data_IF_003561637416
#
_entry.id   IF_003561637416
#
_cell.length_a   1.000
_cell.length_b   1.000
_cell.length_c   1.000
_cell.angle_alpha   90.00
_cell.angle_beta   90.00
_cell.angle_gamma   90.00
#
_symmetry.space_group_name_H-M   'P 1'
#
loop_
_entity.id
_entity.type
_entity.pdbx_description
1 polymer ?
#
# COMPACT_ATOMS: atom_id res chain seq x y z
N UNK A 1 5.02 -2.15 -35.06
CA UNK A 1 6.13 -1.86 -34.34
C UNK A 1 5.78 -2.65 -32.95
N UNK A 2 6.41 -2.75 -32.41
CA UNK A 2 6.68 -3.14 -30.72
C UNK A 2 5.57 -2.38 -30.29
N UNK A 3 4.73 -3.11 -29.04
CA UNK A 3 4.22 -2.56 -27.76
C UNK A 3 4.47 -2.75 -26.58
N UNK A 4 4.73 -1.94 -25.84
CA UNK A 4 4.83 -2.05 -24.72
C UNK A 4 3.28 -1.99 -23.35
N UNK A 5 3.02 -2.80 -23.18
CA UNK A 5 2.13 -2.63 -21.88
C UNK A 5 2.33 -2.86 -20.14
N UNK A 6 1.47 -2.98 -19.68
CA UNK A 6 1.24 -3.68 -18.42
C UNK A 6 1.03 -4.86 -18.48
N UNK A 7 1.48 -5.72 -17.96
CA UNK A 7 1.26 -7.35 -17.96
C UNK A 7 0.26 -7.66 -16.51
N UNK A 8 -0.98 -7.92 -17.41
CA UNK A 8 -2.28 -8.67 -16.36
C UNK A 8 -3.12 -7.59 -15.81
N UNK A 9 -3.88 -7.87 -15.78
CA UNK A 9 -5.33 -7.43 -15.27
C UNK A 9 -5.58 -5.87 -14.96
N UNK A 10 -6.66 -5.40 -15.60
CA UNK A 10 -6.22 -3.89 -15.51
C UNK A 10 -6.42 -2.88 -13.75
N UNK A 11 -6.90 -4.46 -12.87
CA UNK A 11 -6.68 -3.96 -11.55
C UNK A 11 -5.72 -4.62 -10.75
N UNK A 12 -5.04 -4.07 -10.50
CA UNK A 12 -4.04 -4.70 -9.09
C UNK A 12 -4.73 -4.69 -7.63
N UNK A 13 -4.38 -5.15 -7.20
CA UNK A 13 -4.91 -4.66 -4.99
C UNK A 13 -3.34 -4.81 -4.43
N UNK A 14 -3.33 -4.40 -3.56
CA UNK A 14 -2.42 -4.35 -2.59
C UNK A 14 -3.01 -3.42 -1.36
N UNK A 15 -2.46 -4.43 -0.45
CA UNK A 15 -2.56 -4.55 0.97
C UNK A 15 -1.39 -3.80 2.11
N UNK A 16 -1.82 -2.72 2.28
CA UNK A 16 -1.06 -1.91 3.49
C UNK A 16 -1.10 -1.80 4.90
N UNK A 17 -1.03 -2.90 5.53
CA UNK A 17 -1.75 -3.43 6.65
C UNK A 17 -0.51 -3.12 7.69
N UNK A 18 0.42 -3.72 7.73
CA UNK A 18 1.42 -3.40 8.63
C UNK A 18 2.93 -2.81 8.38
N UNK A 19 3.57 -2.65 6.94
CA UNK A 19 4.51 -2.05 6.71
C UNK A 19 4.55 -1.39 5.46
N UNK A 20 5.48 -0.38 5.23
CA UNK A 20 5.23 0.55 3.73
C UNK A 20 5.70 -1.05 2.68
N UNK A 21 5.19 -0.88 1.52
CA UNK A 21 4.94 -2.05 0.60
C UNK A 21 5.44 -1.67 -0.43
N UNK A 22 6.24 -2.62 -1.31
CA UNK A 22 6.72 -2.22 -2.21
C UNK A 22 6.24 -2.84 -3.08
N UNK A 23 5.50 -2.67 -4.12
CA UNK A 23 5.01 -3.04 -5.54
C UNK A 23 5.64 -3.12 -6.29
N UNK A 24 6.03 -4.42 -7.18
CA UNK A 24 6.65 -4.62 -8.73
C UNK A 24 5.66 -5.12 -9.60
N UNK A 25 5.46 -3.49 -10.75
CA UNK A 25 4.72 -3.85 -11.56
C UNK A 25 5.50 -4.51 -12.94
N UNK A 26 4.71 -5.77 -13.51
CA UNK A 26 5.72 -6.26 -15.04
C UNK A 26 5.27 -5.50 -15.77
N UNK A 27 5.96 -5.01 -16.92
CA UNK A 27 5.99 -4.00 -17.75
C UNK A 27 6.25 -5.76 -19.15
N UNK A 28 5.28 -5.74 -19.94
CA UNK A 28 5.54 -6.68 -21.26
C UNK A 28 5.66 -5.73 -22.70
N UNK A 29 6.78 -6.44 -23.63
CA UNK A 29 6.82 -6.07 -24.65
C UNK A 29 6.23 -6.92 -25.86
N UNK A 30 5.05 -6.63 -26.56
CA UNK A 30 4.43 -7.46 -27.76
C UNK A 30 4.58 -6.93 -28.85
N UNK A 31 3.96 -8.03 -29.77
CA UNK A 31 3.96 -7.91 -31.50
C UNK A 31 2.00 -6.94 -31.41
N UNK A 32 2.35 -5.74 -32.37
CA UNK A 32 0.97 -5.42 -32.56
C UNK A 32 0.13 -6.07 -33.51
N UNK A 33 0.37 -7.13 -33.93
CA UNK A 33 -0.26 -7.78 -35.19
C UNK A 33 -0.84 -9.15 -34.35
N UNK A 34 -0.18 -9.82 -32.76
CA UNK A 34 -0.73 -10.96 -32.66
C UNK A 34 -0.62 -11.07 -30.96
N UNK A 35 -0.27 -10.32 -30.65
CA UNK A 35 0.11 -9.97 -29.33
C UNK A 35 0.90 -10.96 -28.67
N UNK A 36 1.76 -11.83 -29.54
CA UNK A 36 3.03 -12.49 -29.10
C UNK A 36 3.76 -11.80 -28.17
N UNK A 37 4.74 -12.44 -27.11
CA UNK A 37 5.78 -11.77 -26.45
C UNK A 37 7.11 -11.74 -27.46
N UNK A 38 7.65 -10.21 -27.70
CA UNK A 38 8.82 -10.37 -28.78
C UNK A 38 9.82 -9.62 -27.56
N UNK A 39 11.54 -9.56 -28.15
CA UNK A 39 12.25 -9.43 -27.48
C UNK A 39 12.19 -7.81 -28.41
N UNK A 40 12.81 -6.81 -27.32
CA UNK A 40 13.24 -5.85 -28.03
C UNK A 40 14.21 -5.43 -29.01
N UNK A 41 14.12 -4.51 -29.92
CA UNK A 41 15.19 -4.63 -30.94
C UNK A 41 16.05 -3.50 -30.88
N UNK A 42 15.98 -2.98 -30.02
CA UNK A 42 16.85 -1.52 -29.85
C UNK A 42 16.01 -0.89 -28.14
N UNK A 43 17.31 -0.42 -27.73
CA UNK A 43 17.26 0.33 -26.06
C UNK A 43 16.24 1.11 -26.27
N UNK A 44 15.71 1.08 -25.27
CA UNK A 44 14.44 2.62 -24.84
C UNK A 44 14.18 2.29 -23.31
N UNK A 45 13.74 3.76 -22.75
CA UNK A 45 12.91 4.14 -21.37
C UNK A 45 11.56 3.90 -21.08
N UNK A 46 11.40 4.03 -20.39
CA UNK A 46 9.93 3.83 -20.40
C UNK A 46 9.75 4.26 -19.07
N UNK A 47 8.35 4.40 -17.62
CA UNK A 47 7.95 5.13 -16.47
C UNK A 47 6.76 4.81 -16.47
N UNK A 48 6.27 4.59 -15.05
CA UNK A 48 5.31 4.54 -14.42
C UNK A 48 4.89 5.84 -14.46
N UNK A 49 3.27 6.37 -14.58
CA UNK A 49 2.80 7.81 -14.46
C UNK A 49 1.47 7.92 -14.18
N UNK A 50 1.18 9.13 -13.11
CA UNK A 50 0.10 9.41 -12.55
C UNK A 50 -1.09 9.95 -14.06
N UNK A 51 -1.65 9.67 -14.66
CA UNK A 51 -2.66 10.58 -15.71
C UNK A 51 -3.20 11.44 -15.22
N UNK A 52 -2.75 12.92 -15.80
CA UNK A 52 -2.93 14.40 -15.84
C UNK A 52 -4.86 14.13 -15.43
N UNK A 53 -5.47 13.16 -15.59
CA UNK A 53 -6.91 13.41 -15.24
C UNK A 53 -7.25 12.30 -14.27
N UNK A 54 -6.02 12.00 -13.08
CA UNK A 54 -6.56 11.04 -12.45
C UNK A 54 -8.03 11.21 -11.25
N UNK A 55 -7.58 12.41 -10.72
CA UNK A 55 -9.02 12.76 -10.00
C UNK A 55 -10.49 12.18 -10.97
N UNK A 56 -10.73 12.32 -12.11
CA UNK A 56 -12.12 12.22 -13.18
C UNK A 56 -12.03 10.76 -13.12
N UNK A 57 -10.67 9.99 -13.15
CA UNK A 57 -10.66 8.53 -13.48
C UNK A 57 -11.03 7.83 -12.16
N UNK A 58 -10.70 8.26 -11.11
CA UNK A 58 -11.27 7.47 -9.66
C UNK A 58 -12.77 7.65 -9.97
N UNK A 59 -13.30 9.36 -10.43
CA UNK A 59 -14.79 9.40 -10.16
C UNK A 59 -15.50 8.29 -11.13
N UNK A 60 -14.95 8.34 -12.46
CA UNK A 60 -15.51 7.73 -13.26
C UNK A 60 -15.49 5.61 -12.90
N UNK A 61 -14.66 5.42 -11.83
CA UNK A 61 -14.37 3.74 -11.80
C UNK A 61 -15.25 3.99 -10.42
N UNK A 62 -15.27 4.68 -9.31
CA UNK A 62 -16.26 4.45 -8.39
C UNK A 62 -17.66 4.42 -8.93
N UNK A 63 -18.13 5.35 -9.87
CA UNK A 63 -19.73 5.43 -10.25
C UNK A 63 -19.60 3.90 -11.10
N UNK A 64 -18.56 3.40 -11.95
CA UNK A 64 -18.83 2.38 -12.92
C UNK A 64 -19.33 0.91 -11.53
N UNK A 65 -18.18 0.79 -10.32
CA UNK A 65 -18.10 -0.04 -9.80
C UNK A 65 -18.74 0.39 -8.59
N UNK A 66 -19.87 1.08 -8.47
CA UNK A 66 -20.20 1.26 -7.10
C UNK A 66 -19.20 1.34 -5.73
N UNK A 67 -18.47 2.06 -6.13
CA UNK A 67 -16.95 2.33 -4.84
C UNK A 67 -17.26 4.07 -4.46
N UNK A 68 -16.28 3.59 -3.20
CA UNK A 68 -16.22 5.10 -2.70
C UNK A 68 -14.66 5.23 -2.71
N UNK A 69 -13.80 4.73 -3.65
CA UNK A 69 -12.16 4.73 -3.13
C UNK A 69 -11.54 6.41 -3.41
N UNK A 70 -11.02 7.00 -2.29
CA UNK A 70 -10.64 7.94 -2.82
C UNK A 70 -9.05 8.28 -3.64
N UNK A 71 -8.34 8.98 -4.14
CA UNK A 71 -7.49 9.24 -5.05
C UNK A 71 -6.50 9.15 -4.00
N UNK A 72 -4.93 7.76 -4.15
CA UNK A 72 -4.31 7.89 -3.50
C UNK A 72 -2.89 9.05 -2.74
N UNK A 73 -3.24 9.69 -1.92
CA UNK A 73 -2.74 11.09 -1.73
C UNK A 73 -0.82 10.74 -2.17
N UNK A 74 -0.59 11.90 -2.91
CA UNK A 74 0.57 11.82 -3.38
C UNK A 74 2.43 12.04 -2.54
N UNK A 75 1.82 12.32 -1.53
CA UNK A 75 2.64 12.15 -0.41
C UNK A 75 2.86 10.57 0.06
N UNK A 76 1.86 9.81 -0.34
CA UNK A 76 1.89 8.50 0.08
C UNK A 76 3.02 7.26 -0.80
N UNK A 77 3.18 7.85 -1.91
CA UNK A 77 3.92 6.75 -2.64
C UNK A 77 4.63 7.58 -3.53
N UNK A 78 5.46 6.93 -4.18
CA UNK A 78 6.76 7.03 -5.01
C UNK A 78 6.94 6.06 -6.29
N UNK A 79 6.62 6.47 -7.21
CA UNK A 79 6.66 5.34 -8.56
C UNK A 79 8.24 5.68 -8.79
N UNK A 80 8.66 4.30 -9.16
CA UNK A 80 10.20 3.94 -9.68
C UNK A 80 10.59 5.04 -10.53
N UNK A 81 12.26 4.32 -11.03
CA UNK A 81 12.79 5.31 -11.57
C UNK A 81 12.56 4.62 -12.63
N UNK A 82 12.78 5.21 -14.10
CA UNK A 82 12.77 4.68 -15.48
C UNK A 82 12.90 2.81 -15.37
N UNK A 83 12.35 2.45 -16.56
CA UNK A 83 12.32 0.99 -16.89
C UNK A 83 13.08 0.80 -18.12
N UNK A 84 14.41 0.46 -17.90
CA UNK A 84 15.10 0.15 -18.97
C UNK A 84 15.05 -1.18 -19.71
N UNK A 85 14.68 -0.91 -21.07
CA UNK A 85 15.16 -2.14 -21.75
C UNK A 85 16.00 -2.27 -22.94
N UNK A 86 16.65 -3.41 -22.51
CA UNK A 86 18.00 -3.78 -23.72
C UNK A 86 17.61 -4.07 -25.12
N UNK A 87 17.73 -4.32 -26.06
CA UNK A 87 17.98 -5.03 -27.09
C UNK A 87 17.73 -6.74 -26.32
N UNK A 88 16.98 -7.30 -26.96
CA UNK A 88 16.19 -9.12 -26.31
C UNK A 88 15.23 -8.80 -25.28
N UNK A 89 15.19 -7.77 -24.54
CA UNK A 89 14.44 -7.86 -23.30
C UNK A 89 13.04 -7.87 -23.94
N UNK A 90 12.13 -9.32 -23.13
CA UNK A 90 10.73 -8.73 -23.83
C UNK A 90 9.67 -7.96 -22.19
N UNK A 91 10.37 -8.27 -21.48
CA UNK A 91 9.97 -8.13 -19.65
C UNK A 91 10.19 -7.29 -18.73
N UNK A 92 10.26 -6.22 -18.18
CA UNK A 92 11.10 -6.04 -17.29
C UNK A 92 10.01 -5.49 -15.75
N UNK A 93 10.68 -4.77 -14.93
CA UNK A 93 9.53 -4.44 -13.47
C UNK A 93 9.65 -3.00 -13.42
N UNK A 94 8.92 -2.58 -13.38
CA UNK A 94 8.94 -1.09 -12.50
C UNK A 94 8.43 -1.46 -11.30
N UNK A 95 9.10 -0.02 -10.24
CA UNK A 95 8.70 -0.54 -8.80
C UNK A 95 7.77 0.95 -8.14
N UNK A 96 6.93 0.68 -7.27
CA UNK A 96 6.41 1.68 -6.19
C UNK A 96 6.02 1.42 -5.21
N UNK A 97 6.48 2.42 -4.26
CA UNK A 97 6.75 2.21 -2.60
C UNK A 97 5.64 3.10 -2.10
N UNK A 98 4.81 2.28 -1.18
CA UNK A 98 3.77 2.99 -0.93
C UNK A 98 3.83 3.38 0.59
N UNK A 99 3.85 4.49 1.52
CA UNK A 99 4.47 4.40 2.72
C UNK A 99 2.84 4.46 3.53
N UNK A 100 2.96 3.46 4.66
CA UNK A 100 1.83 3.20 5.33
C UNK A 100 1.22 4.34 5.71
N UNK A 101 2.68 5.27 6.58
CA UNK A 101 1.83 6.27 7.96
C UNK A 101 1.52 7.40 7.13
N UNK A 102 1.12 7.49 5.94
CA UNK A 102 0.41 8.59 5.17
C UNK A 102 -0.51 8.47 4.58
N UNK A 103 -1.47 6.88 4.65
CA UNK A 103 -2.56 6.67 4.86
C UNK A 103 -4.04 6.56 5.82
N UNK A 104 -4.63 6.99 5.34
CA UNK A 104 -5.78 6.72 6.79
C UNK A 104 -6.31 4.92 6.59
N UNK A 105 -6.99 4.65 7.55
CA UNK A 105 -7.76 3.11 7.25
C UNK A 105 -9.00 3.62 6.23
N UNK A 106 -8.50 3.09 5.21
CA UNK A 106 -9.52 3.27 4.18
C UNK A 106 -9.50 2.52 2.89
N UNK A 107 -10.11 2.69 1.89
CA UNK A 107 -9.47 2.55 0.39
C UNK A 107 -9.23 3.40 -0.62
N UNK A 108 -7.81 3.62 -1.57
CA UNK A 108 -7.26 4.26 -2.33
C UNK A 108 -7.21 3.73 -3.76
N UNK A 109 -7.51 4.31 -4.45
CA UNK A 109 -7.51 3.88 -5.98
C UNK A 109 -6.21 4.82 -6.41
N UNK A 110 -5.18 3.97 -7.30
CA UNK A 110 -3.98 4.79 -7.83
C UNK A 110 -4.51 4.37 -9.33
N UNK A 111 -4.63 5.37 -10.44
CA UNK A 111 -4.37 5.03 -12.08
C UNK A 111 -3.35 5.02 -12.48
N UNK A 112 -2.52 4.39 -13.16
CA UNK A 112 -1.36 4.64 -13.77
C UNK A 112 -1.60 4.01 -15.40
N UNK A 113 -0.45 4.63 -15.50
CA UNK A 113 -0.46 4.68 -17.35
C UNK A 113 1.27 3.90 -17.45
N UNK A 114 1.99 3.73 -18.68
CA UNK A 114 3.12 3.63 -19.02
C UNK A 114 3.45 4.88 -19.78
N UNK A 115 4.45 5.91 -19.75
CA UNK A 115 4.67 6.60 -20.93
C UNK A 115 6.35 6.20 -21.23
N UNK A 116 6.63 6.44 -22.43
CA UNK A 116 8.01 6.53 -22.91
C UNK A 116 9.02 7.86 -22.76
N UNK A 117 10.38 7.78 -22.56
CA UNK A 117 11.20 9.08 -21.84
C UNK A 117 11.97 9.04 -22.90
N UNK A 118 11.93 8.38 -23.81
CA UNK A 118 12.82 8.68 -24.90
C UNK A 118 13.04 8.46 -26.45
N UNK A 119 12.79 6.92 -26.46
CA UNK A 119 12.80 6.92 -28.23
C UNK A 119 11.43 6.25 -28.88
N UNK A 120 11.43 6.78 -30.12
CA UNK A 120 9.78 6.98 -30.35
C UNK A 120 9.67 5.77 -31.35
N UNK A 121 10.41 4.89 -31.29
CA UNK A 121 10.59 3.56 -32.43
C UNK A 121 9.33 2.49 -31.52
N UNK A 122 8.78 2.58 -30.74
CA UNK A 122 8.15 2.14 -29.45
C UNK A 122 6.96 2.46 -28.86
N UNK A 123 5.80 2.06 -29.44
CA UNK A 123 4.43 1.84 -29.19
C UNK A 123 3.97 1.66 -27.89
N UNK A 124 3.49 2.74 -27.11
CA UNK A 124 3.16 2.05 -25.22
C UNK A 124 1.31 2.23 -25.31
N UNK A 125 1.12 1.15 -24.66
CA UNK A 125 -0.49 1.26 -24.27
C UNK A 125 -0.61 2.57 -23.57
N UNK A 126 -1.98 2.55 -24.08
CA UNK A 126 -2.76 4.11 -23.92
C UNK A 126 -3.65 3.78 -22.23
N UNK A 127 -3.96 2.39 -22.29
CA UNK A 127 -4.74 2.01 -21.13
C UNK A 127 -4.47 2.60 -19.77
N UNK A 128 -5.20 3.11 -18.89
CA UNK A 128 -4.86 2.86 -17.94
C UNK A 128 -5.46 1.74 -16.64
N UNK A 129 -4.42 1.63 -16.46
CA UNK A 129 -4.31 0.25 -14.95
C UNK A 129 -4.73 0.97 -13.71
N UNK A 130 -5.26 0.17 -13.10
CA UNK A 130 -5.81 0.56 -11.51
C UNK A 130 -5.36 -0.04 -10.58
N UNK A 131 -4.63 0.71 -9.47
CA UNK A 131 -4.19 -0.01 -8.15
C UNK A 131 -5.21 0.30 -6.89
N UNK A 132 -5.57 -0.85 -6.69
CA UNK A 132 -6.36 -0.51 -5.33
C UNK A 132 -5.93 -0.59 -4.59
N UNK A 133 -5.24 0.01 -3.35
CA UNK A 133 -4.73 -0.31 -2.19
C UNK A 133 -5.90 0.28 -1.10
N UNK A 134 -5.74 -0.97 -0.18
CA UNK A 134 -6.21 -0.95 1.09
C UNK A 134 -5.26 -1.02 2.06
N UNK A 135 -5.54 0.20 3.15
CA UNK A 135 -5.24 0.22 4.40
C UNK A 135 -6.27 -0.30 5.24
N UNK A 136 -6.26 -1.38 6.03
CA UNK A 136 -7.32 -1.91 7.39
C UNK A 136 -6.92 -2.12 8.10
N UNK A 137 -7.58 -2.21 9.45
CA UNK A 137 -7.08 -3.24 10.66
C UNK A 137 -6.26 -4.24 10.58
N UNK A 138 -5.21 -4.72 11.20
CA UNK A 138 -4.53 -5.82 11.31
C UNK A 138 -5.14 -6.39 12.82
N UNK A 139 -5.72 -8.01 12.63
CA UNK A 139 -6.13 -8.56 13.75
C UNK A 139 -4.45 -9.48 14.05
N UNK A 140 -3.92 -9.80 15.33
CA UNK A 140 -4.27 -8.81 16.44
C UNK A 140 -3.85 -7.38 16.21
N UNK A 141 -4.31 -6.53 16.96
CA UNK A 141 -3.97 -5.29 16.76
C UNK A 141 -2.80 -4.93 17.87
N UNK A 142 -2.87 -5.78 18.82
CA UNK A 142 -1.95 -6.09 19.82
C UNK A 142 -1.10 -7.69 19.95
N UNK A 143 0.66 -7.88 19.10
CA UNK A 143 1.04 -8.93 18.94
C UNK A 143 1.14 -9.40 20.27
N UNK A 144 1.02 -9.27 21.28
CA UNK A 144 1.39 -9.76 22.47
C UNK A 144 -0.15 -10.01 23.72
N UNK A 145 0.30 -10.74 24.64
CA UNK A 145 -1.18 -11.57 25.41
C UNK A 145 -1.82 -9.94 26.10
N UNK A 146 -2.97 -9.85 25.89
CA UNK A 146 -3.74 -8.32 27.10
C UNK A 146 -5.02 -9.38 26.86
N UNK A 147 -4.82 -9.97 27.64
CA UNK A 147 -6.14 -10.79 28.04
C UNK A 147 -7.12 -9.67 28.93
N UNK A 148 -8.50 -10.19 28.94
CA UNK A 148 -9.51 -9.35 29.78
C UNK A 148 -9.20 -7.59 29.45
N UNK A 149 -9.23 -6.84 28.23
CA UNK A 149 -9.00 -5.71 28.16
C UNK A 149 -9.83 -4.75 28.60
N UNK A 150 -9.58 -3.46 29.04
CA UNK A 150 -9.99 -2.68 29.27
C UNK A 150 -9.43 -1.26 28.45
N UNK A 151 -10.21 -0.49 28.16
CA UNK A 151 -9.75 0.84 27.21
C UNK A 151 -10.49 1.76 27.51
N UNK A 152 -9.72 3.09 27.92
CA UNK A 152 -10.18 4.40 28.32
C UNK A 152 -9.49 5.36 27.70
N UNK A 153 -10.58 6.26 27.49
CA UNK A 153 -9.93 7.48 26.83
C UNK A 153 -9.91 8.62 27.71
N UNK A 154 -8.59 9.14 27.67
CA UNK A 154 -7.84 9.94 28.80
C UNK A 154 -7.87 11.33 28.29
N UNK A 155 -8.01 12.50 29.19
CA UNK A 155 -7.86 13.72 29.00
C UNK A 155 -6.80 14.31 27.68
N UNK A 156 -5.55 13.87 28.10
CA UNK A 156 -4.50 13.95 26.89
C UNK A 156 -5.11 13.70 25.22
N UNK A 157 -5.84 12.92 24.81
CA UNK A 157 -6.92 12.35 23.83
C UNK A 157 -6.18 11.28 23.64
N UNK A 158 -5.65 10.16 24.11
CA UNK A 158 -5.11 8.81 23.82
C UNK A 158 -5.72 8.04 24.57
N UNK A 159 -5.91 6.83 23.68
CA UNK A 159 -6.74 5.50 24.76
C UNK A 159 -5.36 5.02 25.24
N UNK A 160 -6.03 4.63 26.22
CA UNK A 160 -5.23 3.71 27.37
C UNK A 160 -6.08 2.69 27.47
N UNK A 161 -5.15 1.25 27.45
CA UNK A 161 -5.59 -0.63 27.21
C UNK A 161 -4.62 -0.69 28.56
N UNK A 162 -5.60 -1.68 29.59
CA UNK A 162 -5.28 -2.19 30.59
C UNK A 162 -5.70 -3.55 30.51
N UNK A 163 -4.84 -4.58 30.74
CA UNK A 163 -5.20 -5.89 30.28
C UNK A 163 -4.51 -6.63 31.57
N UNK A 164 -5.02 -7.69 31.79
CA UNK A 164 -4.87 -8.55 32.78
C UNK A 164 -3.64 -9.67 32.64
N UNK A 165 -3.18 -9.65 33.71
CA UNK A 165 -1.59 -10.19 33.86
C UNK A 165 -0.32 -9.44 34.72
N UNK A 166 1.08 -10.08 34.99
CA UNK A 166 1.77 -9.53 35.87
C UNK A 166 1.69 -8.44 36.52
N UNK A 167 2.01 -7.21 36.70
CA UNK A 167 2.08 -6.00 36.96
C UNK A 167 1.07 -5.22 36.23
N UNK A 168 -0.04 -6.11 35.84
CA UNK A 168 -1.26 -5.06 34.86
C UNK A 168 -0.33 -4.29 33.28
N UNK A 169 -0.19 -4.93 32.51
CA UNK A 169 0.17 -4.44 31.29
C UNK A 169 -0.33 -3.22 31.04
N UNK A 170 0.19 -2.06 30.32
CA UNK A 170 -0.52 -0.81 30.11
C UNK A 170 0.16 -0.26 28.26
N UNK A 171 -0.87 0.11 27.74
CA UNK A 171 -1.06 -0.05 25.74
C UNK A 171 -1.13 1.39 25.98
N UNK A 172 -0.94 2.18 25.04
CA UNK A 172 -1.45 3.92 24.82
C UNK A 172 -1.56 3.55 23.09
N UNK A 173 -3.32 4.26 22.51
CA UNK A 173 -2.96 4.49 21.11
C UNK A 173 -3.36 5.37 20.82
N UNK A 174 -3.51 6.55 19.99
CA UNK A 174 -4.10 7.36 19.26
C UNK A 174 -5.60 7.35 18.36
N UNK A 175 -5.39 6.21 17.99
CA UNK A 175 -6.46 6.02 16.74
C UNK A 175 -7.32 4.45 17.20
N UNK A 176 -6.72 3.86 18.14
CA UNK A 176 -7.39 2.18 18.56
C UNK A 176 -6.96 1.27 17.42
N UNK A 177 -6.21 1.35 16.85
CA UNK A 177 -5.19 0.87 15.66
C UNK A 177 -3.75 0.31 16.07
N UNK A 178 -3.11 1.18 16.52
CA UNK A 178 -1.74 1.32 16.65
C UNK A 178 -1.50 1.37 18.21
N UNK A 179 -0.41 0.55 18.76
CA UNK A 179 -0.70 0.25 20.19
C UNK A 179 0.79 0.33 20.77
N UNK A 180 0.73 1.52 21.41
CA UNK A 180 2.55 1.34 21.74
C UNK A 180 2.24 0.34 23.25
N UNK A 181 3.11 -0.35 23.76
CA UNK A 181 3.52 -1.08 25.10
C UNK A 181 4.12 0.56 25.81
N UNK A 182 3.40 1.12 27.21
CA UNK A 182 4.20 2.38 27.78
C UNK A 182 4.31 1.68 28.99
N UNK A 183 4.30 0.19 29.09
CA UNK A 183 4.95 -0.49 30.41
C UNK A 183 3.70 -1.15 31.73
N UNK A 184 3.90 -1.13 32.85
CA UNK A 184 2.48 -1.80 33.60
C UNK A 184 2.62 -0.63 34.62
N UNK A 185 0.78 -1.11 35.33
CA UNK A 185 0.38 -0.09 36.01
C UNK A 185 0.86 -0.19 37.54
N UNK A 186 1.77 -1.29 37.82
CA UNK A 186 2.43 -2.02 39.36
C UNK A 186 3.69 -1.93 38.74
N UNK A 187 4.56 -1.45 40.07
CA UNK A 187 5.87 -2.17 40.28
C UNK A 187 5.50 -3.51 40.98
N UNK A 188 6.79 -4.32 41.02
CA UNK A 188 7.12 -5.50 42.36
C UNK A 188 7.02 -5.21 43.77
N UNK A 189 7.23 -3.18 44.09
CA UNK A 189 7.00 -2.59 44.96
C UNK A 189 5.67 -2.46 45.22
N UNK A 190 4.85 -1.60 44.10
CA UNK A 190 3.91 -1.02 44.67
C UNK A 190 2.40 -1.97 44.05
N UNK A 191 2.99 -2.62 43.61
CA UNK A 191 1.47 -4.25 43.27
C UNK A 191 1.09 -4.04 44.98
N UNK A 192 -0.58 -4.40 44.70
CA UNK A 192 -1.25 -4.70 46.08
C UNK A 192 -1.06 -6.03 46.58
N UNK A 193 -0.83 -6.07 47.78
CA UNK A 193 -0.37 -7.43 48.63
C UNK A 193 -2.13 -7.93 48.99
N UNK A 194 -3.32 -7.69 48.32
CA UNK A 194 -4.24 -8.18 48.56
C UNK A 194 -4.86 -9.98 48.21
N UNK A 195 -3.93 -10.47 47.61
CA UNK A 195 -3.83 -11.83 47.20
C UNK A 195 -2.53 -12.05 46.19
N UNK A 196 -2.00 -13.66 46.87
CA UNK A 196 -1.17 -14.23 46.27
C UNK A 196 -2.04 -14.94 44.87
N UNK A 197 -1.27 -14.46 43.99
CA UNK A 197 -1.65 -14.99 42.74
C UNK A 197 -1.83 -16.45 42.62
N UNK A 198 -2.54 -17.41 42.85
CA UNK A 198 -2.49 -18.59 42.48
C UNK A 198 -2.13 -19.33 41.37
#
# INVERSE_FOLDING_TARGET
>A
YPKVSLASSNVYQVSVNKDDTNVKIMTCLSSQLNDESIGSWCDFDCKLSLPNNAEELVAAYNQLNKTDYELLPQNSYQLGDEIHYNVGDSQMEGMISIRREKLAVKYYLLPLQLIGTGNNNVMYDDAVHYMVISRSYQNPIIDQSAADPTVILANDGYFYLYATGGNVPVYRSKDLVEWKYIGSAFTAQTRPNWEPMK
#
